data_IF_826161676353
#
_entry.id   IF_826161676353
#
_cell.length_a   1.000
_cell.length_b   1.000
_cell.length_c   1.000
_cell.angle_alpha   90.00
_cell.angle_beta   90.00
_cell.angle_gamma   90.00
#
_symmetry.space_group_name_H-M   'P 1'
#
loop_
_entity.id
_entity.type
_entity.pdbx_description
1 polymer ?
#
# COMPACT_ATOMS: atom_id res chain seq x y z
N UNK A 1 8.98 -3.96 11.35
CA UNK A 1 9.69 -2.55 11.72
C UNK A 1 10.06 -1.60 11.04
N UNK A 2 10.36 -1.92 9.78
CA UNK A 2 10.61 -0.96 8.77
C UNK A 2 9.79 -0.19 7.73
N UNK A 3 8.87 -0.80 7.71
CA UNK A 3 7.33 -0.54 7.14
C UNK A 3 6.57 0.68 8.62
N UNK A 4 6.80 0.57 9.88
CA UNK A 4 6.20 1.18 10.72
C UNK A 4 6.63 2.31 10.69
N UNK A 5 8.15 2.26 11.00
CA UNK A 5 9.53 3.51 10.55
C UNK A 5 8.99 4.34 9.14
N UNK A 6 9.01 3.91 8.47
CA UNK A 6 8.98 4.23 7.20
C UNK A 6 7.17 5.64 7.00
N UNK A 7 6.34 4.60 7.39
CA UNK A 7 4.79 5.29 7.90
C UNK A 7 5.38 6.69 8.61
N UNK A 8 5.48 6.42 10.18
CA UNK A 8 5.83 7.10 11.06
C UNK A 8 6.89 8.10 10.41
N UNK A 9 7.96 8.19 9.66
CA UNK A 9 8.69 9.15 8.49
C UNK A 9 7.68 9.76 7.94
N UNK A 10 6.87 9.53 7.14
CA UNK A 10 6.29 10.06 5.81
C UNK A 10 5.22 10.60 6.56
N UNK A 11 4.40 10.29 7.61
CA UNK A 11 3.08 10.94 8.09
C UNK A 11 4.11 12.24 8.71
N UNK A 12 4.85 12.57 9.75
CA UNK A 12 5.76 13.04 10.42
C UNK A 12 5.99 14.13 9.46
N UNK A 13 6.33 13.70 8.05
CA UNK A 13 6.83 14.99 6.81
C UNK A 13 5.73 16.09 6.70
N UNK A 14 4.42 15.22 6.86
CA UNK A 14 3.28 16.22 6.03
C UNK A 14 2.52 15.83 4.88
N UNK A 15 3.50 14.94 4.32
CA UNK A 15 3.34 14.65 2.96
C UNK A 15 2.22 14.09 2.59
N UNK A 16 1.58 13.99 3.27
CA UNK A 16 0.13 13.25 2.68
C UNK A 16 -1.07 13.72 3.30
N UNK A 17 -1.60 14.67 2.14
CA UNK A 17 -3.19 15.75 2.44
C UNK A 17 -4.09 15.22 2.61
N UNK A 18 -4.34 13.94 1.91
CA UNK A 18 -4.99 13.57 1.60
C UNK A 18 -6.00 11.92 2.47
N UNK A 19 -7.33 11.88 2.46
CA UNK A 19 -7.86 10.36 3.12
C UNK A 19 -7.60 9.43 2.51
N UNK A 20 -6.37 8.18 2.91
CA UNK A 20 -6.47 6.79 2.08
C UNK A 20 -4.91 6.87 1.76
N UNK A 21 -4.37 7.75 1.91
CA UNK A 21 -2.63 7.37 0.96
C UNK A 21 -2.09 6.96 2.07
N UNK A 22 -2.12 7.47 3.51
CA UNK A 22 -1.42 6.75 4.28
C UNK A 22 -1.44 4.85 4.22
N UNK A 23 -2.91 4.43 3.73
CA UNK A 23 -3.24 3.40 3.90
C UNK A 23 -2.66 2.64 2.50
N UNK A 24 -2.73 3.35 1.67
CA UNK A 24 -2.20 3.05 -0.09
C UNK A 24 -0.21 2.79 0.23
N UNK A 25 0.54 3.65 0.91
CA UNK A 25 1.61 3.00 1.16
C UNK A 25 1.68 2.28 2.04
N UNK A 26 0.70 2.00 2.76
CA UNK A 26 0.89 0.57 3.66
C UNK A 26 0.64 -0.76 3.20
N UNK A 27 -0.44 -0.47 2.20
CA UNK A 27 -0.37 -0.93 1.55
C UNK A 27 0.54 -1.99 -0.11
N UNK A 28 1.05 -1.20 -0.23
CA UNK A 28 2.36 -1.06 -1.04
C UNK A 28 3.35 -1.98 -0.46
N UNK A 29 3.71 -1.16 0.88
CA UNK A 29 4.97 -1.82 1.38
C UNK A 29 4.91 -3.16 1.86
N UNK A 30 3.79 -3.23 2.80
CA UNK A 30 3.17 -4.63 2.80
C UNK A 30 3.64 -6.44 2.07
N UNK A 31 2.62 -5.55 0.80
CA UNK A 31 2.95 -6.07 -0.17
C UNK A 31 3.92 -6.23 -1.39
N UNK A 32 4.63 -5.84 -1.00
CA UNK A 32 6.13 -5.12 -1.56
C UNK A 32 7.23 -6.78 -0.94
N UNK A 33 6.75 -6.40 0.62
CA UNK A 33 8.00 -6.81 1.54
C UNK A 33 6.61 -8.74 1.64
N UNK A 34 5.98 -8.66 1.56
CA UNK A 34 5.14 -9.89 1.35
C UNK A 34 5.68 -10.83 -0.23
N UNK A 35 5.85 -10.10 -1.37
CA UNK A 35 6.42 -10.76 -2.54
C UNK A 35 8.01 -11.03 -2.57
N UNK A 36 8.69 -10.00 -1.85
CA UNK A 36 10.41 -10.41 -1.47
C UNK A 36 10.07 -12.20 -0.42
N UNK A 37 9.75 -11.68 0.74
CA UNK A 37 9.98 -13.10 1.14
C UNK A 37 9.42 -14.41 0.82
N UNK A 38 8.58 -14.31 -0.28
CA UNK A 38 7.61 -15.23 -0.79
C UNK A 38 8.70 -15.95 -2.04
N UNK A 39 9.91 -15.29 -2.48
CA UNK A 39 10.83 -15.65 -3.11
C UNK A 39 11.91 -16.30 -2.18
N UNK A 40 11.96 -16.07 -0.86
CA UNK A 40 12.95 -17.26 0.02
C UNK A 40 11.62 -18.42 0.43
N UNK A 41 10.78 -18.08 0.13
CA UNK A 41 10.04 -19.49 0.86
C UNK A 41 9.80 -20.47 -0.42
N UNK A 42 9.84 -21.55 0.21
CA UNK A 42 9.63 -23.04 -1.21
C UNK A 42 7.77 -22.69 -1.29
N UNK A 43 7.48 -22.04 -1.61
CA UNK A 43 5.99 -22.26 -2.07
C UNK A 43 5.67 -22.78 -3.39
N UNK A 44 4.63 -24.01 -3.45
CA UNK A 44 4.29 -24.18 -5.01
C UNK A 44 4.12 -23.19 -5.67
N UNK A 45 4.58 -22.70 -7.29
CA UNK A 45 4.40 -22.61 -7.75
C UNK A 45 2.60 -22.72 -8.39
N UNK A 46 1.72 -21.65 -8.74
CA UNK A 46 0.67 -21.67 -9.10
C UNK A 46 -0.18 -21.42 -10.32
N UNK A 47 1.24 -20.75 -11.05
CA UNK A 47 0.86 -20.31 -12.53
C UNK A 47 1.67 -19.02 -12.95
N UNK A 48 2.11 -18.95 -14.01
CA UNK A 48 2.86 -18.22 -14.76
C UNK A 48 4.45 -18.24 -14.05
N UNK A 49 5.07 -19.53 -13.53
CA UNK A 49 6.23 -19.13 -12.93
C UNK A 49 6.02 -18.47 -11.18
N UNK A 50 4.86 -18.20 -11.02
CA UNK A 50 4.25 -17.27 -9.98
C UNK A 50 3.47 -17.89 -8.83
N UNK A 51 3.51 -17.87 -7.45
CA UNK A 51 3.01 -18.53 -6.44
C UNK A 51 1.35 -17.44 -5.79
N UNK A 52 0.58 -18.36 -5.54
CA UNK A 52 -0.38 -17.62 -5.21
C UNK A 52 -0.56 -16.00 -4.53
N UNK A 53 0.61 -16.11 -3.41
CA UNK A 53 0.48 -14.73 -2.40
C UNK A 53 1.41 -14.16 -3.32
N UNK A 54 2.22 -14.33 -4.22
CA UNK A 54 2.76 -13.12 -5.69
C UNK A 54 1.65 -12.38 -5.91
N UNK A 55 0.57 -13.19 -6.06
CA UNK A 55 -0.90 -12.77 -7.71
C UNK A 55 -1.57 -11.66 -6.40
N UNK A 56 -1.98 -11.82 -5.43
CA UNK A 56 -2.13 -11.13 -4.41
C UNK A 56 -1.44 -10.10 -4.17
N UNK A 57 -0.20 -9.63 -3.74
CA UNK A 57 0.64 -8.87 -3.61
C UNK A 57 0.42 -7.98 -4.89
N UNK A 58 0.89 -8.50 -5.96
CA UNK A 58 0.38 -7.48 -7.29
C UNK A 58 -0.67 -6.35 -6.95
N UNK A 59 -1.81 -7.30 -6.67
CA UNK A 59 -3.03 -7.22 -6.75
C UNK A 59 -3.39 -5.50 -5.51
N UNK A 60 -3.20 -6.34 -4.54
CA UNK A 60 -3.13 -5.65 -3.23
C UNK A 60 -1.67 -3.81 -3.49
N UNK A 61 -0.94 -3.96 -4.34
CA UNK A 61 0.20 -3.37 -4.79
C UNK A 61 -1.02 -2.04 -5.73
N UNK A 62 -1.29 -2.44 -6.46
CA UNK A 62 -2.20 -2.08 -7.22
C UNK A 62 -3.15 -0.94 -6.75
N UNK A 63 -3.75 -1.57 -5.93
CA UNK A 63 -5.24 -1.15 -5.33
C UNK A 63 -3.72 0.48 -3.80
N UNK A 64 -3.16 -0.21 -4.01
CA UNK A 64 -2.00 1.17 -3.00
C UNK A 64 -1.87 2.15 -3.85
N UNK A 65 -1.71 2.19 -5.17
CA UNK A 65 -0.79 3.19 -6.29
C UNK A 65 -1.93 3.66 -7.00
N UNK A 66 -3.63 3.27 -6.79
CA UNK A 66 -4.60 3.53 -6.89
C UNK A 66 -5.27 5.16 -5.78
N UNK A 67 -4.91 3.97 -4.99
CA UNK A 67 -5.08 5.18 -3.91
C UNK A 67 -4.30 6.60 -3.98
N UNK A 68 -3.13 6.32 -4.02
CA UNK A 68 -1.92 7.42 -3.31
C UNK A 68 -2.39 8.38 -4.79
N UNK A 69 -2.73 7.63 -6.16
CA UNK A 69 -2.80 8.65 -7.43
C UNK A 69 -4.36 9.62 -6.76
N UNK A 70 -5.02 10.06 -6.02
CA UNK A 70 -6.13 10.60 -5.58
C UNK A 70 -6.92 10.08 -5.91
N UNK A 71 -7.23 9.61 -7.62
CA UNK A 71 -8.58 8.89 -7.97
C UNK A 71 -9.92 8.58 -7.30
N UNK A 72 -9.45 7.39 -6.44
CA UNK A 72 -10.10 7.42 -5.43
C UNK A 72 -11.03 8.09 -4.12
N UNK A 73 -10.05 9.06 -3.68
CA UNK A 73 -10.05 9.75 -2.78
C UNK A 73 -10.14 11.54 -2.31
N UNK A 74 -10.51 11.44 -3.99
CA UNK A 74 -11.74 12.77 -3.46
C UNK A 74 -12.61 13.20 -2.24
N UNK A 75 -12.07 13.66 -1.11
CA UNK A 75 -13.20 13.82 -0.15
C UNK A 75 -12.24 14.98 0.75
N UNK A 76 -12.03 16.00 0.18
CA UNK A 76 -11.15 16.79 0.91
C UNK A 76 -11.61 17.01 1.96
N UNK A 77 -11.38 16.66 3.53
CA UNK A 77 -11.77 16.66 4.93
C UNK A 77 -11.45 18.31 5.36
N UNK A 78 -11.86 18.67 4.33
CA UNK A 78 -12.27 20.52 4.55
C UNK A 78 -13.61 21.39 5.02
N UNK A 79 -14.18 19.89 3.92
CA UNK A 79 -15.64 20.76 4.27
C UNK A 79 -16.63 20.55 5.24
N UNK A 80 -16.29 20.31 6.44
CA UNK A 80 -16.94 19.64 7.68
C UNK A 80 -16.38 20.78 9.05
N UNK A 81 -15.88 21.66 8.50
CA UNK A 81 -15.39 22.66 9.38
C UNK A 81 -16.40 24.20 9.88
N UNK A 82 -17.24 24.37 8.97
CA UNK A 82 -17.95 25.90 8.76
C UNK A 82 -19.70 25.25 8.33
N UNK A 83 -19.96 25.01 9.59
CA UNK A 83 -21.49 24.66 9.63
C UNK A 83 -21.71 25.27 11.08
#
# INVERSE_FOLDING_TARGET
LLIAFILAHLIRSRRFSVAGQVMGVYLILTSLERFFVEFVRIEPVVGFGLTQAQLWAIGLSAVGMLLLSGKLSSQPAASRADS
#
